data_IF_424381754673
#
_entry.id   IF_424381754673
#
_cell.length_a   1.000
_cell.length_b   1.000
_cell.length_c   1.000
_cell.angle_alpha   90.00
_cell.angle_beta   90.00
_cell.angle_gamma   90.00
#
_symmetry.space_group_name_H-M   'P 1'
#
loop_
_entity.id
_entity.type
_entity.pdbx_description
1 polymer ?
#
# COMPACT_ATOMS: atom_id res chain seq x y z
N UNK A 1 17.19 -6.98 1.39
CA UNK A 1 16.60 -5.63 1.70
C UNK A 1 15.34 -5.75 1.54
N UNK A 2 14.65 -5.23 2.03
CA UNK A 2 13.00 -5.15 1.83
C UNK A 2 12.60 -4.52 1.11
N UNK A 3 11.30 -4.36 -0.01
CA UNK A 3 11.06 -3.54 -0.54
C UNK A 3 9.39 -3.44 0.28
N UNK A 4 8.59 -2.36 0.43
CA UNK A 4 7.14 -2.13 0.74
C UNK A 4 6.72 -1.27 -0.44
N UNK A 5 5.72 -1.66 -0.70
CA UNK A 5 4.64 -1.60 -2.17
C UNK A 5 3.29 -1.79 -1.63
N UNK A 6 2.38 -0.45 -1.91
CA UNK A 6 1.04 -0.10 -0.95
C UNK A 6 0.33 0.21 -2.20
N UNK A 7 -0.29 -0.58 -2.51
CA UNK A 7 -1.44 -0.16 -3.82
C UNK A 7 -2.87 -0.25 -2.98
N UNK A 8 -3.79 -0.02 -3.73
CA UNK A 8 -5.20 0.37 -3.19
C UNK A 8 -6.07 -1.15 -3.04
N UNK A 9 -5.67 -1.50 -4.15
CA UNK A 9 -6.06 -3.30 -4.38
C UNK A 9 -5.18 -3.62 -5.04
N UNK A 10 -5.28 -5.07 -5.26
CA UNK A 10 -4.54 -6.01 -6.31
C UNK A 10 -4.54 -5.85 -7.69
N UNK A 11 -5.17 -5.15 -8.14
CA UNK A 11 -5.86 -5.27 -9.32
C UNK A 11 -5.27 -3.69 -10.12
N UNK A 12 -5.16 -3.06 -9.46
CA UNK A 12 -4.55 -1.24 -9.31
C UNK A 12 -3.30 -1.21 -9.58
N UNK A 13 -2.98 -0.47 -10.88
CA UNK A 13 -1.56 -0.27 -11.78
C UNK A 13 -1.25 1.37 -10.58
N UNK A 14 -2.32 1.60 -9.67
CA UNK A 14 -1.79 2.59 -8.89
C UNK A 14 -0.83 2.36 -7.84
N UNK A 15 0.43 3.13 -7.79
CA UNK A 15 1.11 3.27 -6.41
C UNK A 15 1.50 4.23 -5.25
N UNK A 16 0.39 4.19 -4.25
CA UNK A 16 0.56 4.85 -3.28
C UNK A 16 1.95 5.39 -2.24
N UNK A 17 2.76 4.38 -2.22
CA UNK A 17 3.95 3.81 -1.70
C UNK A 17 4.85 3.17 -1.83
N UNK A 18 6.34 3.45 -2.23
CA UNK A 18 7.51 2.23 -2.71
C UNK A 18 8.49 2.70 -2.28
N UNK A 19 8.39 1.68 -0.87
CA UNK A 19 10.03 2.63 -0.33
C UNK A 19 11.02 1.28 0.05
N UNK A 20 12.21 1.30 -0.30
CA UNK A 20 12.82 0.27 -0.15
C UNK A 20 13.77 0.21 1.42
N UNK A 21 13.38 -0.39 2.24
CA UNK A 21 13.91 -0.69 3.59
C UNK A 21 15.32 -1.30 3.90
N UNK A 22 16.18 -0.80 4.32
CA UNK A 22 17.67 -0.84 4.61
C UNK A 22 18.29 -1.08 6.21
N UNK A 23 19.27 -1.68 6.25
CA UNK A 23 19.19 -1.72 7.95
C UNK A 23 19.05 -0.30 8.65
N UNK A 24 19.46 0.19 7.85
CA UNK A 24 19.67 1.70 8.33
C UNK A 24 18.52 2.48 8.97
N UNK A 25 17.23 2.47 8.27
CA UNK A 25 16.58 2.17 8.94
C UNK A 25 15.50 2.22 9.62
N UNK A 26 15.92 0.77 10.26
CA UNK A 26 15.68 0.20 11.71
C UNK A 26 16.57 0.60 12.39
N UNK A 27 17.76 0.75 12.56
CA UNK A 27 18.96 0.84 13.69
C UNK A 27 18.77 1.45 14.75
N UNK A 28 17.67 2.70 14.42
CA UNK A 28 17.23 3.16 16.12
C UNK A 28 15.79 4.10 15.57
N UNK A 29 15.48 3.57 16.98
CA UNK A 29 13.76 4.28 17.22
C UNK A 29 13.32 4.84 16.34
N UNK A 30 14.31 6.43 15.92
CA UNK A 30 13.42 7.31 15.45
C UNK A 30 13.40 7.03 13.94
N UNK A 31 14.50 6.52 13.32
CA UNK A 31 14.43 6.20 11.95
C UNK A 31 13.68 4.75 11.75
N UNK A 32 12.96 3.61 12.67
CA UNK A 32 12.18 3.05 12.31
C UNK A 32 10.77 3.29 12.68
N UNK A 33 10.45 4.54 13.65
CA UNK A 33 9.17 5.35 13.55
C UNK A 33 9.44 5.79 11.97
N UNK A 34 9.80 6.67 11.76
CA UNK A 34 10.00 7.46 10.29
C UNK A 34 9.14 6.22 9.18
N UNK A 35 9.94 5.42 9.14
CA UNK A 35 9.58 4.07 8.17
C UNK A 35 7.78 4.15 8.65
N UNK A 36 7.54 3.64 9.57
CA UNK A 36 6.39 3.54 10.25
C UNK A 36 5.38 4.13 10.24
N UNK A 37 5.31 5.65 10.32
CA UNK A 37 4.25 7.00 10.15
C UNK A 37 4.21 6.93 8.49
N UNK A 38 5.29 7.05 8.03
CA UNK A 38 4.86 6.76 6.88
C UNK A 38 4.07 5.51 5.91
N UNK A 39 4.54 4.49 6.06
CA UNK A 39 3.72 3.28 6.07
C UNK A 39 2.26 3.53 6.13
N UNK A 40 1.68 3.92 7.63
CA UNK A 40 0.62 4.17 8.50
C UNK A 40 -0.03 4.61 7.62
N UNK A 41 0.40 5.76 7.01
CA UNK A 41 -0.22 6.94 5.86
C UNK A 41 -0.26 6.56 4.43
N UNK A 42 0.16 5.96 4.43
CA UNK A 42 0.45 5.02 2.95
C UNK A 42 -0.94 3.84 2.76
N UNK A 43 -0.86 3.62 4.07
CA UNK A 43 -1.99 2.30 4.10
C UNK A 43 -3.31 2.92 4.15
N UNK A 44 -3.76 4.28 4.80
CA UNK A 44 -4.58 5.43 5.13
C UNK A 44 -5.26 5.89 3.91
N UNK A 45 -4.17 5.97 3.19
CA UNK A 45 -4.61 6.44 1.63
C UNK A 45 -4.92 5.95 0.85
N UNK A 46 -4.69 4.23 1.28
CA UNK A 46 -5.04 3.12 0.73
C UNK A 46 -6.21 2.76 0.58
N UNK A 47 -6.41 2.68 1.75
CA UNK A 47 -7.86 2.48 2.40
C UNK A 47 -9.36 3.22 2.06
N UNK A 48 -8.80 4.60 1.84
CA UNK A 48 -9.50 6.08 1.10
C UNK A 48 -9.71 5.70 -0.05
N UNK A 49 -8.38 5.16 -0.90
CA UNK A 49 -8.62 5.43 -2.21
C UNK A 49 -9.86 3.89 -2.84
N UNK A 50 -9.50 3.08 -2.09
CA UNK A 50 -10.71 1.66 -2.59
C UNK A 50 -12.22 2.24 -2.19
N UNK A 51 -12.45 2.92 -0.91
CA UNK A 51 -13.70 3.52 -0.71
C UNK A 51 -14.26 4.21 -1.46
N UNK A 52 -13.35 5.16 -2.11
CA UNK A 52 -13.48 6.03 -3.39
C UNK A 52 -13.43 5.85 -4.62
N UNK A 53 -12.87 4.35 -5.07
CA UNK A 53 -13.15 3.93 -6.58
C UNK A 53 -14.45 3.28 -6.99
N UNK A 54 -15.05 4.09 -7.90
CA UNK A 54 -16.42 3.94 -7.97
C UNK A 54 -16.12 2.38 -8.77
N UNK A 55 -15.08 1.83 -9.71
CA UNK A 55 -15.31 1.40 -10.41
C UNK A 55 -14.73 -0.71 -10.09
N UNK A 56 -13.98 -0.61 -9.00
CA UNK A 56 -13.89 -1.54 -8.10
C UNK A 56 -15.57 -1.84 -7.27
N UNK A 57 -16.24 -1.08 -7.12
CA UNK A 57 -17.54 -1.32 -6.94
C UNK A 57 -18.71 -1.96 -7.84
N UNK A 58 -18.15 -2.29 -8.58
CA UNK A 58 -19.20 -2.35 -10.03
C UNK A 58 -18.57 -4.33 -10.28
N UNK A 59 -17.48 -4.73 -10.14
CA UNK A 59 -16.90 -5.21 -10.49
C UNK A 59 -16.29 -6.25 -9.27
N UNK A 60 -17.09 -6.72 -8.11
CA UNK A 60 -16.55 -8.14 -6.88
C UNK A 60 -16.49 -9.19 -8.28
N UNK A 61 -15.33 -9.58 -8.10
CA UNK A 61 -15.13 -10.81 -8.57
C UNK A 61 -16.31 -11.21 -9.94
N UNK A 62 -15.99 -11.38 -10.79
CA UNK A 62 -16.36 -11.85 -12.00
C UNK A 62 -15.96 -13.38 -12.28
N UNK A 63 -16.48 -14.66 -11.71
CA UNK A 63 -16.11 -16.09 -11.55
C UNK A 63 -15.55 -16.00 -13.41
N UNK A 64 -14.20 -16.71 -13.33
CA UNK A 64 -13.59 -17.00 -14.94
C UNK A 64 -14.47 -18.73 -15.11
N UNK A 65 -15.41 -18.68 -15.87
CA UNK A 65 -16.14 -19.58 -16.13
C UNK A 65 -15.54 -20.07 -17.35
N UNK A 66 -14.30 -21.20 -16.81
CA UNK A 66 -13.81 -21.91 -18.33
C UNK A 66 -14.29 -23.13 -18.32
#
# INVERSE_FOLDING_TARGET
MARIIVTPDEQSDVVLFDEHVYPIHLDNELSSLQVAERLAWAVSDAEATERHDPLNRRYPEHPIHA
#
